data_IF_208715527955
#
_entry.id   IF_208715527955
#
_cell.length_a   1.000
_cell.length_b   1.000
_cell.length_c   1.000
_cell.angle_alpha   90.00
_cell.angle_beta   90.00
_cell.angle_gamma   90.00
#
_symmetry.space_group_name_H-M   'P 1'
#
loop_
_entity.id
_entity.type
_entity.pdbx_description
1 polymer ?
#
# COMPACT_ATOMS: atom_id res chain seq x y z
N UNK A 1 10.43 -21.58 11.49
CA UNK A 1 9.52 -20.92 11.15
C UNK A 1 8.15 -20.75 12.04
N UNK A 2 7.54 -22.26 11.92
CA UNK A 2 6.51 -22.45 13.35
C UNK A 2 7.44 -21.95 14.83
N UNK A 3 7.96 -22.95 14.82
CA UNK A 3 8.70 -22.89 16.47
C UNK A 3 8.27 -21.31 16.71
N UNK A 4 10.08 -21.17 15.68
CA UNK A 4 10.30 -19.61 16.42
C UNK A 4 9.23 -18.49 16.53
N UNK A 5 8.33 -18.76 15.72
CA UNK A 5 7.20 -17.73 15.30
C UNK A 5 6.13 -18.19 17.08
N UNK A 6 5.73 -19.25 17.23
CA UNK A 6 5.60 -19.86 18.25
C UNK A 6 5.64 -18.92 20.15
N UNK A 7 6.95 -19.13 19.52
CA UNK A 7 8.18 -18.65 20.92
C UNK A 7 8.15 -16.91 21.27
N UNK A 8 8.06 -16.28 19.65
CA UNK A 8 8.23 -14.50 19.90
C UNK A 8 6.30 -14.16 20.05
N UNK A 9 5.74 -15.24 19.69
CA UNK A 9 4.46 -14.84 20.16
C UNK A 9 3.92 -15.21 21.81
N UNK A 10 4.50 -16.17 22.12
CA UNK A 10 4.74 -16.48 23.64
C UNK A 10 5.52 -15.18 24.51
N UNK A 11 6.32 -14.77 24.06
CA UNK A 11 7.26 -13.78 24.76
C UNK A 11 6.14 -12.57 24.48
N UNK A 12 5.81 -12.27 23.48
CA UNK A 12 4.77 -11.03 23.22
C UNK A 12 3.78 -11.20 24.21
N UNK A 13 3.06 -12.90 24.41
CA UNK A 13 1.70 -12.41 25.14
C UNK A 13 2.11 -12.76 26.39
N UNK A 14 3.21 -13.25 27.38
CA UNK A 14 3.93 -12.95 27.89
C UNK A 14 3.88 -11.31 28.70
N UNK A 15 4.62 -10.52 27.77
CA UNK A 15 4.43 -9.01 27.75
C UNK A 15 2.95 -8.29 27.96
N UNK A 16 1.86 -8.60 27.48
CA UNK A 16 0.81 -8.18 27.07
C UNK A 16 -0.09 -8.66 28.31
N UNK A 17 0.25 -10.06 28.97
CA UNK A 17 -1.24 -10.84 29.62
C UNK A 17 0.26 -11.76 30.30
N UNK A 18 0.66 -11.73 31.53
CA UNK A 18 1.83 -12.52 32.30
C UNK A 18 1.38 -13.48 32.80
N UNK A 19 -0.78 -13.69 32.62
CA UNK A 19 -1.55 -14.45 33.53
C UNK A 19 -1.97 -15.78 32.45
N UNK A 20 -1.89 -15.33 30.85
CA UNK A 20 -2.28 -16.25 29.84
C UNK A 20 -1.16 -17.24 29.23
N UNK A 21 -2.00 -18.25 29.05
CA UNK A 21 -1.40 -19.37 28.79
C UNK A 21 -0.33 -19.41 27.96
N UNK A 22 0.37 -20.41 27.97
CA UNK A 22 1.56 -20.17 26.47
C UNK A 22 0.67 -21.01 25.19
N UNK A 23 0.96 -20.54 23.98
CA UNK A 23 0.40 -21.45 23.04
C UNK A 23 1.61 -22.57 22.47
N UNK A 24 0.91 -23.61 22.53
CA UNK A 24 1.95 -24.68 21.83
C UNK A 24 1.99 -24.65 20.67
N UNK A 25 0.92 -23.90 19.56
CA UNK A 25 1.58 -23.61 18.51
C UNK A 25 0.75 -22.44 18.00
N UNK A 26 1.13 -21.42 17.68
CA UNK A 26 0.34 -20.11 17.14
C UNK A 26 0.23 -19.88 16.27
N UNK A 27 0.22 -20.62 15.45
CA UNK A 27 -0.40 -20.93 13.79
C UNK A 27 -1.64 -21.63 14.44
N UNK A 28 -2.23 -22.57 14.62
CA UNK A 28 -3.55 -23.15 15.14
C UNK A 28 -4.07 -22.35 16.44
N UNK A 29 -4.01 -21.30 16.89
CA UNK A 29 -4.79 -20.34 18.12
C UNK A 29 -5.62 -19.26 16.43
N UNK A 30 -6.93 -19.41 17.66
CA UNK A 30 -8.25 -18.41 16.32
C UNK A 30 -9.03 -18.32 17.43
N UNK A 31 -9.93 -17.33 16.96
CA UNK A 31 -10.77 -16.60 17.49
C UNK A 31 -11.75 -16.29 17.21
N UNK A 32 -13.13 -15.81 17.72
CA UNK A 32 -14.60 -16.07 17.39
C UNK A 32 -14.59 -15.03 16.24
N UNK A 33 -13.59 -14.15 15.96
CA UNK A 33 -13.74 -12.74 15.15
C UNK A 33 -12.73 -12.77 14.39
N UNK A 34 -13.31 -13.23 12.93
CA UNK A 34 -12.00 -12.76 12.06
C UNK A 34 -11.76 -11.43 12.01
N UNK A 35 -10.65 -10.77 12.04
CA UNK A 35 -10.00 -9.44 11.93
C UNK A 35 -9.49 -9.26 10.67
N UNK A 36 -9.97 -8.72 9.37
CA UNK A 36 -9.93 -8.35 8.34
C UNK A 36 -8.85 -7.10 8.17
N UNK A 37 -7.62 -7.38 7.87
CA UNK A 37 -6.51 -5.86 7.72
C UNK A 37 -6.86 -5.40 6.14
N UNK A 38 -8.24 -4.79 6.26
CA UNK A 38 -8.63 -4.32 4.74
C UNK A 38 -9.32 -3.43 4.49
N UNK A 39 -9.89 -2.22 3.99
CA UNK A 39 -11.16 -1.26 3.81
C UNK A 39 -12.61 -1.98 3.86
N UNK A 40 -13.41 -2.18 3.97
CA UNK A 40 -15.24 -3.07 4.22
C UNK A 40 -15.27 -2.46 2.90
N UNK A 41 -15.13 -0.53 2.75
CA UNK A 41 -15.62 -0.40 1.75
C UNK A 41 -15.38 -1.19 0.27
N UNK A 42 -13.99 -1.41 0.22
CA UNK A 42 -13.85 -1.86 -0.94
C UNK A 42 -13.61 -3.84 -1.29
N UNK A 43 -14.31 -4.18 -0.19
CA UNK A 43 -14.13 -5.94 -0.34
C UNK A 43 -16.07 -5.68 -0.92
N UNK A 44 -16.26 -7.04 -1.39
CA UNK A 44 -17.15 -7.02 -2.23
C UNK A 44 -18.28 -7.60 -1.16
N UNK A 45 -19.42 -6.63 -1.13
CA UNK A 45 -20.65 -7.26 -0.31
C UNK A 45 -20.92 -8.41 -0.28
N UNK A 46 -21.33 -9.10 -1.93
CA UNK A 46 -21.73 -10.26 -1.78
C UNK A 46 -20.76 -11.47 -0.92
N UNK A 47 -19.27 -11.39 -1.09
CA UNK A 47 -18.36 -12.07 -0.03
C UNK A 47 -18.17 -11.88 1.35
N UNK A 48 -18.80 -10.63 1.62
CA UNK A 48 -18.75 -10.05 3.14
C UNK A 48 -19.97 -10.87 3.25
N UNK A 49 -20.86 -11.06 3.23
CA UNK A 49 -22.21 -11.81 3.36
C UNK A 49 -21.74 -13.01 3.65
N UNK A 50 -20.33 -13.86 3.43
CA UNK A 50 -20.51 -14.90 3.62
C UNK A 50 -19.12 -15.27 4.93
N UNK A 51 -18.84 -14.04 5.45
CA UNK A 51 -17.79 -14.46 6.11
C UNK A 51 -18.61 -15.00 7.92
N UNK A 52 -17.76 -15.44 8.47
CA UNK A 52 -17.92 -15.36 9.84
C UNK A 52 -18.05 -14.19 10.37
N UNK A 53 -18.46 -13.92 11.96
CA UNK A 53 -18.32 -12.77 12.65
C UNK A 53 -16.95 -12.31 12.30
N UNK A 54 -16.98 -11.13 12.09
CA UNK A 54 -16.11 -10.47 11.40
C UNK A 54 -15.37 -8.83 11.65
N UNK A 55 -14.45 -8.59 11.70
CA UNK A 55 -14.21 -6.69 11.69
C UNK A 55 -13.25 -6.52 10.52
N UNK A 56 -13.57 -5.30 9.95
CA UNK A 56 -12.47 -5.04 8.34
C UNK A 56 -11.84 -3.84 9.37
N UNK A 57 -10.53 -3.63 9.20
CA UNK A 57 -9.89 -2.88 10.72
C UNK A 57 -9.22 -1.77 9.23
N UNK A 58 -10.07 -1.82 8.11
CA UNK A 58 -9.17 -0.60 7.30
C UNK A 58 -7.80 -0.62 7.03
N UNK A 59 -6.98 -0.25 8.36
CA UNK A 59 -5.61 -0.42 7.21
C UNK A 59 -4.96 -0.38 8.73
N UNK A 60 -3.73 -0.88 9.10
CA UNK A 60 -2.66 -0.97 10.29
C UNK A 60 -1.20 -0.31 9.88
N UNK A 61 -1.43 1.25 9.54
CA UNK A 61 -0.58 2.17 8.93
C UNK A 61 0.48 2.27 10.23
N UNK A 62 1.81 1.75 9.51
CA UNK A 62 3.02 1.47 10.23
C UNK A 62 3.73 2.80 10.82
N UNK A 63 4.24 2.98 12.48
CA UNK A 63 5.13 4.19 12.35
C UNK A 63 6.57 4.00 11.79
N UNK A 64 7.19 5.29 11.07
CA UNK A 64 8.62 4.86 10.37
C UNK A 64 9.74 6.04 11.03
N UNK A 65 10.50 5.68 10.95
CA UNK A 65 11.51 6.83 12.01
C UNK A 65 11.67 7.93 10.47
N UNK A 66 12.44 9.01 11.63
CA UNK A 66 12.78 10.10 10.37
C UNK A 66 13.53 9.77 9.88
N UNK A 67 13.61 10.19 8.41
CA UNK A 67 14.68 9.58 7.47
C UNK A 67 15.19 11.32 6.86
N UNK A 68 16.06 11.70 7.34
CA UNK A 68 16.39 13.22 7.28
C UNK A 68 16.88 13.96 5.53
N UNK A 69 17.21 12.44 5.20
CA UNK A 69 17.70 12.68 3.40
C UNK A 69 16.27 12.65 2.50
N UNK A 70 15.04 11.92 2.90
CA UNK A 70 14.05 11.65 2.35
C UNK A 70 13.48 13.30 2.61
N UNK A 71 13.09 13.45 3.87
CA UNK A 71 12.54 14.85 4.38
C UNK A 71 13.38 15.81 3.77
N UNK A 72 14.76 16.42 3.55
CA UNK A 72 15.24 17.51 3.01
C UNK A 72 14.91 17.34 1.30
N UNK A 73 14.62 15.74 0.64
CA UNK A 73 14.55 15.92 -0.55
C UNK A 73 13.17 16.29 -0.76
N UNK A 74 12.36 15.77 -0.18
CA UNK A 74 10.25 16.22 0.09
C UNK A 74 10.16 17.57 0.00
N UNK A 75 11.45 18.45 0.87
CA UNK A 75 11.15 19.67 1.42
C UNK A 75 11.88 20.60 -0.37
N UNK A 76 12.69 19.79 -1.12
CA UNK A 76 13.58 21.01 -2.43
C UNK A 76 12.47 21.01 -3.21
N UNK A 77 11.28 20.45 -3.49
CA UNK A 77 10.28 20.99 -4.05
C UNK A 77 8.56 20.03 -4.14
N UNK A 78 8.32 21.63 -4.67
CA UNK A 78 6.45 21.31 -4.03
C UNK A 78 6.14 20.61 -5.93
N UNK A 79 7.02 20.13 -6.78
CA UNK A 79 6.50 19.24 -8.22
C UNK A 79 5.90 17.94 -7.58
N UNK A 80 4.84 17.70 -8.76
CA UNK A 80 3.93 16.57 -8.49
C UNK A 80 4.89 15.32 -8.24
N UNK A 81 4.60 14.60 -7.20
CA UNK A 81 5.06 13.14 -6.54
C UNK A 81 4.72 11.74 -6.87
N UNK A 82 5.32 11.09 -7.60
CA UNK A 82 4.96 9.93 -7.96
C UNK A 82 6.25 9.05 -6.91
N UNK A 83 5.53 7.87 -6.48
CA UNK A 83 6.38 6.88 -5.32
C UNK A 83 5.83 5.78 -5.96
N UNK A 84 7.28 4.69 -6.17
CA UNK A 84 6.85 3.63 -6.95
C UNK A 84 7.64 2.48 -6.13
N UNK A 85 7.08 1.39 -5.76
CA UNK A 85 7.79 0.21 -4.90
C UNK A 85 7.12 -0.66 -5.15
N UNK A 86 7.63 -2.16 -5.79
CA UNK A 86 7.04 -3.21 -5.74
C UNK A 86 7.54 -4.35 -4.34
N UNK A 87 7.73 -3.73 -3.44
CA UNK A 87 8.18 -4.02 -1.72
C UNK A 87 9.56 -5.00 -2.09
N UNK A 88 9.81 -5.71 -1.44
CA UNK A 88 10.90 -6.21 -0.80
C UNK A 88 11.60 -7.52 -2.28
N UNK A 89 10.24 -8.14 -2.13
CA UNK A 89 10.23 -9.44 -3.02
C UNK A 89 9.97 -9.25 -4.39
N UNK A 90 9.46 -8.76 -4.72
CA UNK A 90 8.84 -8.20 -6.47
C UNK A 90 9.49 -7.23 -6.70
N UNK A 91 11.06 -6.67 -6.18
CA UNK A 91 11.54 -5.49 -6.74
C UNK A 91 12.52 -6.55 -7.62
N UNK A 92 12.68 -7.47 -7.43
CA UNK A 92 13.83 -8.34 -9.09
C UNK A 92 13.09 -8.11 -10.36
N UNK A 93 11.97 -8.09 -10.45
CA UNK A 93 11.67 -7.45 -11.21
C UNK A 93 12.19 -5.97 -12.23
N UNK A 94 13.47 -6.34 -12.19
CA UNK A 94 14.08 -4.92 -13.13
C UNK A 94 13.59 -4.74 -14.28
N UNK A 95 13.50 -5.49 -15.22
CA UNK A 95 12.51 -5.41 -16.40
C UNK A 95 11.47 -4.10 -16.38
N UNK A 96 10.27 -4.42 -15.40
CA UNK A 96 9.11 -3.86 -15.12
C UNK A 96 9.81 -2.46 -14.03
N UNK A 97 10.81 -2.41 -13.52
CA UNK A 97 10.78 -1.06 -13.28
C UNK A 97 11.57 -0.17 -14.08
N UNK A 98 12.48 -0.47 -14.88
CA UNK A 98 13.22 0.00 -15.79
C UNK A 98 12.18 0.44 -16.89
N UNK A 99 11.08 0.24 -17.20
CA UNK A 99 10.02 0.10 -17.76
C UNK A 99 9.07 0.94 -17.10
N UNK A 100 9.26 1.48 -16.25
CA UNK A 100 8.32 2.25 -15.34
C UNK A 100 8.95 3.62 -15.06
N UNK A 101 10.68 3.75 -14.71
CA UNK A 101 11.67 4.24 -15.01
C UNK A 101 10.89 5.12 -16.59
N UNK A 102 11.45 4.78 -17.30
CA UNK A 102 11.66 5.23 -18.80
C UNK A 102 9.85 6.12 -19.07
N UNK A 103 8.96 5.41 -18.86
CA UNK A 103 7.57 5.84 -18.79
C UNK A 103 7.50 6.75 -18.36
N UNK A 104 7.86 7.06 -16.74
CA UNK A 104 7.39 8.29 -15.62
C UNK A 104 8.38 9.36 -16.58
N UNK A 105 9.52 9.30 -17.07
CA UNK A 105 10.74 10.30 -17.44
C UNK A 105 9.94 11.10 -18.36
N UNK A 106 9.23 10.89 -18.83
CA UNK A 106 8.40 12.51 -20.01
C UNK A 106 6.92 12.72 -19.09
N UNK A 107 6.24 12.03 -18.24
CA UNK A 107 5.25 12.52 -17.71
C UNK A 107 5.18 13.66 -16.87
N UNK A 108 4.12 14.91 -17.09
CA UNK A 108 4.09 16.00 -16.93
C UNK A 108 2.87 16.20 -16.10
N UNK A 109 2.43 16.69 -14.78
CA UNK A 109 1.30 17.34 -14.20
C UNK A 109 1.71 19.31 -13.94
N UNK A 110 0.10 19.40 -14.59
CA UNK A 110 0.38 21.11 -15.36
C UNK A 110 1.79 21.38 -15.95
N UNK A 111 2.18 21.03 -17.13
CA UNK A 111 3.42 21.01 -17.12
C UNK A 111 4.84 21.48 -16.71
N UNK A 112 4.72 20.61 -15.71
CA UNK A 112 5.50 20.20 -14.30
C UNK A 112 6.18 18.59 -14.45
N UNK A 113 7.12 18.66 -14.51
CA UNK A 113 7.80 17.01 -14.57
C UNK A 113 7.37 16.45 -13.17
N UNK A 114 7.01 15.17 -13.32
CA UNK A 114 6.80 14.53 -12.29
C UNK A 114 8.23 14.34 -11.72
N UNK A 115 8.38 14.28 -10.12
CA UNK A 115 9.58 13.79 -8.97
C UNK A 115 9.04 12.09 -8.83
N UNK A 116 9.90 11.39 -8.98
CA UNK A 116 9.89 10.06 -8.34
C UNK A 116 10.80 9.82 -7.41
N UNK A 117 10.13 9.02 -5.97
CA UNK A 117 10.66 8.76 -4.79
C UNK A 117 10.44 6.33 -4.96
N UNK A 118 11.75 5.79 -6.11
CA UNK A 118 11.56 4.39 -6.29
C UNK A 118 12.45 3.70 -5.30
N UNK A 119 11.73 2.69 -4.41
CA UNK A 119 12.11 1.94 -3.88
C UNK A 119 12.61 0.90 -4.53
N UNK A 120 14.17 0.67 -5.13
CA UNK A 120 14.26 -0.33 -5.93
C UNK A 120 14.46 -1.81 -5.14
N UNK A 121 14.67 -1.82 -3.94
CA UNK A 121 14.50 -3.26 -3.57
C UNK A 121 15.83 -3.63 -3.89
N UNK A 122 15.69 -4.79 -4.67
CA UNK A 122 16.65 -5.82 -4.21
C UNK A 122 17.36 -5.25 -6.03
N UNK A 123 16.98 -4.28 -6.55
CA UNK A 123 17.28 -4.11 -7.90
C UNK A 123 18.31 -2.94 -7.86
N UNK A 124 19.60 -3.55 -8.57
CA UNK A 124 20.66 -2.77 -8.89
C UNK A 124 20.42 -1.40 -9.71
N UNK A 125 20.78 -0.31 -9.88
CA UNK A 125 20.76 1.50 -9.80
C UNK A 125 20.99 0.93 -11.90
N UNK A 126 21.61 0.57 -11.79
CA UNK A 126 22.06 0.10 -13.16
C UNK A 126 21.41 -0.50 -14.41
N UNK A 127 20.91 -1.37 -13.93
CA UNK A 127 19.15 -1.89 -13.74
C UNK A 127 17.97 -1.33 -14.24
N UNK A 128 18.24 -0.02 -13.79
CA UNK A 128 17.02 0.36 -13.97
C UNK A 128 17.04 1.70 -15.56
N UNK A 129 17.99 1.86 -16.12
CA UNK A 129 18.34 2.47 -17.32
C UNK A 129 18.40 4.16 -16.56
N UNK A 130 18.09 4.83 -17.50
CA UNK A 130 18.47 6.42 -17.44
C UNK A 130 17.20 7.26 -16.34
N UNK A 131 17.88 7.09 -15.65
CA UNK A 131 16.90 7.67 -14.36
C UNK A 131 17.37 9.18 -14.55
N UNK A 132 15.63 9.75 -14.58
CA UNK A 132 16.31 11.46 -14.31
C UNK A 132 16.88 12.18 -13.73
N UNK A 133 17.55 13.09 -13.54
CA UNK A 133 18.22 13.79 -12.25
C UNK A 133 17.40 14.22 -11.75
N UNK A 134 17.38 14.07 -10.12
CA UNK A 134 16.65 14.68 -9.23
C UNK A 134 15.29 13.91 -8.22
N UNK A 135 15.56 12.35 -9.09
CA UNK A 135 14.69 11.27 -8.71
C UNK A 135 15.50 10.91 -7.36
N UNK A 136 14.51 10.54 -6.29
CA UNK A 136 14.89 9.59 -5.59
C UNK A 136 15.55 8.02 -5.42
N UNK A 137 16.19 7.72 -5.74
CA UNK A 137 16.40 6.11 -5.98
C UNK A 137 17.02 5.59 -4.76
N UNK A 138 16.64 4.49 -3.85
CA UNK A 138 16.86 3.85 -3.01
C UNK A 138 16.62 2.34 -2.83
N UNK A 139 17.15 1.41 -1.91
CA UNK A 139 17.56 0.00 -2.14
C UNK A 139 15.77 0.04 -0.82
N UNK A 140 15.52 1.09 -0.24
CA UNK A 140 14.76 0.83 0.52
C UNK A 140 14.82 2.77 0.86
N UNK A 141 12.99 2.86 1.09
CA UNK A 141 12.36 4.01 1.52
C UNK A 141 11.15 4.23 2.42
N UNK A 142 11.31 5.35 3.18
CA UNK A 142 9.93 5.34 4.37
C UNK A 142 8.46 5.07 3.83
N UNK A 143 8.01 4.66 3.36
CA UNK A 143 6.61 4.48 2.09
C UNK A 143 6.09 5.11 3.11
N UNK A 144 5.52 4.96 3.91
CA UNK A 144 4.27 6.06 5.14
C UNK A 144 4.80 7.22 4.89
N UNK A 145 6.62 7.40 5.18
CA UNK A 145 6.41 8.76 4.95
C UNK A 145 6.07 10.00 3.74
N UNK A 146 6.47 8.83 2.11
CA UNK A 146 6.73 9.25 1.15
C UNK A 146 4.98 9.49 0.07
N UNK A 147 4.23 9.06 0.93
CA UNK A 147 2.69 8.36 0.62
C UNK A 147 1.78 9.65 1.67
N UNK A 148 2.38 10.16 2.52
CA UNK A 148 2.14 11.33 2.69
C UNK A 148 1.87 12.29 2.16
N UNK A 149 2.84 12.59 0.50
CA UNK A 149 3.51 13.74 0.13
C UNK A 149 2.56 13.77 -1.20
N UNK A 150 2.67 11.99 -1.29
CA UNK A 150 2.65 11.41 -3.12
C UNK A 150 1.20 11.69 -3.68
N UNK A 151 1.15 11.96 -4.68
CA UNK A 151 0.11 12.59 -5.63
C UNK A 151 -0.38 10.74 -6.38
N UNK A 152 0.41 9.92 -6.42
CA UNK A 152 0.35 8.88 -7.00
C UNK A 152 1.19 7.78 -6.55
N UNK A 153 0.61 6.42 -6.21
CA UNK A 153 1.91 5.49 -6.40
C UNK A 153 1.62 4.40 -7.24
N UNK A 154 2.68 4.00 -7.83
CA UNK A 154 3.06 2.61 -8.28
C UNK A 154 3.47 1.89 -7.69
N UNK A 155 2.75 0.59 -7.88
CA UNK A 155 2.28 -0.77 -6.94
C UNK A 155 2.63 -2.36 -7.02
N UNK A 156 2.91 -2.96 -7.02
CA UNK A 156 2.14 -4.22 -7.34
C UNK A 156 1.32 -4.80 -6.54
N UNK A 157 0.72 -3.59 -5.70
CA UNK A 157 -0.91 -4.04 -5.18
C UNK A 157 -0.91 -4.73 -3.95
N UNK A 158 0.19 -5.00 -2.88
CA UNK A 158 0.54 -5.83 -1.87
C UNK A 158 -0.39 -5.31 -0.70
N UNK A 159 -1.29 -6.08 0.05
CA UNK A 159 -2.01 -5.76 0.40
C UNK A 159 -2.20 -4.35 1.52
N UNK A 160 -0.51 -4.33 2.04
CA UNK A 160 -0.04 -3.22 2.83
C UNK A 160 0.22 -2.22 1.91
N UNK A 161 0.55 -2.26 1.09
CA UNK A 161 0.88 -0.85 0.18
C UNK A 161 -0.40 -0.03 0.23
N UNK A 162 -1.61 -0.96 -0.41
CA UNK A 162 -2.52 -0.38 -1.01
C UNK A 162 -3.28 -0.15 0.33
N UNK A 163 -3.45 -0.63 1.76
CA UNK A 163 -4.54 -0.02 2.86
C UNK A 163 -3.40 1.39 2.96
N UNK A 164 -2.07 1.42 3.03
CA UNK A 164 -1.63 2.54 3.30
C UNK A 164 -1.76 3.94 2.36
N UNK A 165 -1.68 3.41 1.28
CA UNK A 165 -2.04 4.44 0.01
C UNK A 165 -3.35 4.98 -0.12
N UNK A 166 -4.43 4.03 0.68
CA UNK A 166 -5.47 4.36 0.95
C UNK A 166 -5.96 5.06 1.67
N UNK A 167 -5.17 5.22 2.76
CA UNK A 167 -4.93 5.69 4.45
C UNK A 167 -4.75 7.36 4.18
N UNK A 168 -3.49 7.48 2.98
CA UNK A 168 -3.04 8.71 2.77
C UNK A 168 -3.25 9.32 1.27
N UNK A 169 -4.96 8.33 1.15
CA UNK A 169 -5.56 9.13 -0.11
C UNK A 169 -4.66 9.70 -1.38
N UNK A 170 -3.68 8.56 -2.18
CA UNK A 170 -2.99 8.25 -2.53
C UNK A 170 -3.60 7.30 -3.74
N UNK A 171 -4.10 7.93 -4.82
CA UNK A 171 -4.89 7.00 -6.45
C UNK A 171 -3.53 6.11 -5.99
N UNK A 172 -3.79 4.84 -7.31
CA UNK A 172 -2.62 4.05 -7.41
C UNK A 172 -2.47 3.54 -8.87
N UNK A 173 -1.61 2.94 -9.50
CA UNK A 173 -1.20 2.34 -10.53
C UNK A 173 -0.79 0.82 -9.81
N UNK A 174 -2.23 -0.21 -10.21
CA UNK A 174 -1.47 -1.54 -9.89
C UNK A 174 -0.62 -2.21 -11.14
N UNK A 175 0.40 -3.25 -10.86
CA UNK A 175 0.72 -3.99 -11.72
C UNK A 175 0.86 -5.51 -10.90
N UNK A 176 0.18 -6.41 -10.80
CA UNK A 176 -0.55 -7.57 -9.46
C UNK A 176 0.45 -8.62 -10.63
N UNK A 177 1.66 -9.18 -9.62
CA UNK A 177 2.09 -10.05 -9.79
C UNK A 177 2.10 -11.45 -9.65
N UNK A 178 1.46 -11.68 -8.60
CA UNK A 178 0.73 -12.99 -7.79
C UNK A 178 -0.02 -12.83 -6.73
N UNK A 179 -0.89 -13.76 -6.17
CA UNK A 179 -1.31 -14.32 -5.22
C UNK A 179 -2.47 -13.66 -4.92
N UNK A 180 -3.00 -12.81 -4.53
CA UNK A 180 -4.07 -12.14 -3.94
C UNK A 180 -4.42 -10.80 -4.52
N UNK A 181 -3.23 -10.15 -5.16
CA UNK A 181 -2.63 -8.67 -5.33
C UNK A 181 -4.28 -8.91 -6.83
N UNK A 182 -3.93 -9.70 -7.33
CA UNK A 182 -4.69 -9.82 -8.94
C UNK A 182 -6.58 -9.44 -8.17
N UNK A 183 -6.99 -9.70 -6.81
CA UNK A 183 -8.34 -9.63 -6.87
C UNK A 183 -8.24 -8.30 -6.02
N UNK A 184 -7.18 -7.98 -5.23
CA UNK A 184 -7.35 -6.20 -4.91
C UNK A 184 -6.91 -5.46 -5.58
N UNK A 185 -6.76 -5.47 -6.80
CA UNK A 185 -6.58 -4.54 -8.20
C UNK A 185 -7.86 -4.30 -8.62
N UNK A 186 -8.44 -5.88 -9.55
CA UNK A 186 -9.63 -5.55 -9.25
C UNK A 186 -10.28 -4.68 -8.82
N UNK A 187 -10.69 -4.85 -7.34
CA UNK A 187 -11.54 -4.19 -6.48
C UNK A 187 -11.08 -2.82 -6.10
N UNK A 188 -9.75 -2.49 -6.52
CA UNK A 188 -9.55 -0.86 -7.00
C UNK A 188 -9.72 -0.26 -7.77
N UNK A 189 -9.72 -1.11 -9.51
CA UNK A 189 -10.53 -0.81 -10.61
C UNK A 189 -11.94 0.03 -10.59
N UNK A 190 -12.56 -1.34 -10.06
CA UNK A 190 -13.91 -0.86 -10.21
C UNK A 190 -14.49 -0.22 -9.33
N UNK A 191 -13.79 0.53 -8.04
CA UNK A 191 -13.75 1.53 -7.37
C UNK A 191 -13.09 2.84 -7.97
N UNK A 192 -12.91 2.62 -8.98
CA UNK A 192 -11.75 4.11 -9.52
C UNK A 192 -10.87 4.05 -8.79
N UNK A 193 -10.12 3.59 -7.97
CA UNK A 193 -9.48 4.53 -7.43
C UNK A 193 -7.81 3.69 -7.82
N UNK A 194 -7.61 2.53 -8.70
CA UNK A 194 -6.57 2.28 -9.59
C UNK A 194 -6.73 2.68 -11.11
N UNK A 195 -6.05 2.15 -11.74
CA UNK A 195 -5.15 1.59 -13.14
C UNK A 195 -4.75 0.46 -12.79
N UNK A 196 -5.12 -0.73 -13.06
CA UNK A 196 -4.54 -1.95 -13.57
C UNK A 196 -3.77 -2.15 -15.11
N UNK A 197 -2.66 -2.62 -14.84
CA UNK A 197 -1.87 -2.78 -16.06
C UNK A 197 -1.12 -4.54 -15.71
N UNK A 198 -0.93 -4.93 -16.93
CA UNK A 198 -0.42 -6.01 -16.77
C UNK A 198 1.71 -6.27 -16.73
N UNK A 199 2.07 -6.11 -15.82
CA UNK A 199 2.81 -6.02 -15.79
C UNK A 199 4.23 -6.61 -16.69
N UNK A 200 3.93 -7.97 -17.35
CA UNK A 200 4.30 -8.63 -18.15
C UNK A 200 4.26 -7.77 -19.73
N UNK A 201 3.08 -7.21 -19.80
CA UNK A 201 2.45 -6.93 -21.63
C UNK A 201 2.79 -5.41 -21.92
N UNK A 202 2.45 -4.66 -20.44
CA UNK A 202 2.19 -3.48 -20.76
C UNK A 202 3.39 -2.54 -21.25
N UNK A 203 2.79 -1.77 -22.34
CA UNK A 203 3.50 -0.61 -23.13
C UNK A 203 3.94 0.28 -22.24
N UNK A 204 5.21 1.01 -22.14
CA UNK A 204 5.75 2.27 -21.50
C UNK A 204 4.58 3.43 -21.80
N UNK A 205 3.81 3.69 -22.83
CA UNK A 205 3.34 4.57 -23.37
C UNK A 205 1.53 4.61 -22.63
N UNK A 206 0.93 2.73 -22.30
CA UNK A 206 0.06 2.56 -21.60
C UNK A 206 0.20 2.91 -19.73
N UNK A 207 1.16 2.75 -20.11
CA UNK A 207 1.86 3.49 -18.09
C UNK A 207 1.85 4.39 -18.40
N UNK A 208 2.04 5.21 -18.85
CA UNK A 208 2.51 7.04 -18.79
C UNK A 208 1.24 7.10 -18.76
N UNK A 209 0.05 6.90 -19.75
CA UNK A 209 -1.48 7.45 -20.19
C UNK A 209 -2.15 6.90 -18.58
N UNK A 210 -2.14 5.69 -17.75
CA UNK A 210 -2.33 5.85 -16.78
C UNK A 210 -2.24 6.17 -15.62
N UNK A 211 -0.50 6.50 -15.78
CA UNK A 211 0.01 7.53 -14.55
C UNK A 211 -0.64 8.92 -14.56
N UNK A 212 -0.41 9.82 -15.87
CA UNK A 212 -1.46 10.75 -16.26
C UNK A 212 -2.97 10.97 -15.80
N UNK A 213 -3.85 9.92 -15.81
CA UNK A 213 -5.20 9.39 -15.79
C UNK A 213 -5.10 9.23 -13.65
N UNK A 214 -4.72 8.65 -13.44
CA UNK A 214 -4.20 8.57 -11.58
C UNK A 214 -3.84 10.05 -11.12
N UNK A 215 -3.20 10.67 -11.74
CA UNK A 215 -2.15 11.95 -11.05
C UNK A 215 -3.56 13.06 -11.54
N UNK A 216 -4.36 12.91 -12.34
CA UNK A 216 -5.83 13.93 -12.42
C UNK A 216 -6.79 13.42 -12.09
N UNK A 217 -6.81 12.41 -11.06
CA UNK A 217 -8.18 11.83 -10.66
C UNK A 217 -8.94 12.59 -10.34
N UNK A 218 -10.35 12.98 -10.48
CA UNK A 218 -11.33 14.02 -10.36
C UNK A 218 -12.78 13.46 -10.22
N UNK A 219 -13.54 14.47 -9.51
CA UNK A 219 -15.14 14.18 -9.51
C UNK A 219 -14.96 12.99 -8.58
N UNK A 220 -16.02 12.16 -8.77
CA UNK A 220 -16.54 11.29 -7.85
C UNK A 220 -15.35 9.99 -7.15
N UNK A 221 -14.62 9.58 -8.24
CA UNK A 221 -12.96 8.95 -7.66
C UNK A 221 -12.82 9.23 -6.35
N UNK A 222 -12.70 10.53 -6.70
CA UNK A 222 -11.20 11.32 -6.01
C UNK A 222 -12.20 11.61 -4.92
N UNK A 223 -13.12 11.97 -5.06
CA UNK A 223 -13.94 12.26 -3.79
C UNK A 223 -14.31 11.00 -2.73
N UNK A 224 -14.54 9.53 -3.38
CA UNK A 224 -14.50 8.58 -2.65
C UNK A 224 -13.39 8.33 -2.09
N UNK A 225 -12.41 8.67 -2.48
CA UNK A 225 -11.23 8.10 -2.08
C UNK A 225 -10.69 9.24 -0.93
N UNK A 226 -10.90 10.16 -0.98
CA UNK A 226 -10.82 11.29 -0.01
C UNK A 226 -11.73 10.71 1.26
N UNK A 227 -13.15 10.41 1.02
CA UNK A 227 -13.67 9.77 2.09
C UNK A 227 -13.62 8.51 2.83
N UNK A 228 -12.94 7.77 2.15
CA UNK A 228 -12.07 6.71 2.28
C UNK A 228 -11.08 6.83 3.57
N UNK A 229 -10.16 7.66 2.89
CA UNK A 229 -8.88 8.18 3.44
C UNK A 229 -9.08 8.92 5.14
N UNK A 230 -10.22 9.53 5.03
CA UNK A 230 -10.81 10.11 6.35
C UNK A 230 -11.52 9.35 7.01
N UNK A 231 -12.03 8.20 6.47
CA UNK A 231 -12.68 6.61 7.33
C UNK A 231 -11.51 6.67 8.24
N UNK A 232 -9.94 6.07 7.10
CA UNK A 232 -9.21 4.91 7.65
C UNK A 232 -8.31 5.87 8.78
N UNK A 233 -8.15 7.21 8.87
CA UNK A 233 -7.76 8.03 9.34
C UNK A 233 -8.18 8.05 10.93
N UNK A 234 -9.60 8.50 10.88
CA UNK A 234 -10.00 9.18 12.03
C UNK A 234 -10.53 7.58 13.22
N UNK A 235 -10.56 6.24 12.60
CA UNK A 235 -10.80 4.87 13.14
C UNK A 235 -9.43 4.07 12.67
N UNK A 236 -8.39 4.45 13.09
CA UNK A 236 -7.27 3.28 12.65
C UNK A 236 -7.36 2.20 13.37
N UNK A 237 -7.15 1.20 12.32
CA UNK A 237 -7.55 -0.78 12.65
C UNK A 237 -6.85 -1.29 13.92
N UNK A 238 -5.64 -0.70 14.67
CA UNK A 238 -5.88 -1.18 16.39
C UNK A 238 -7.29 -0.69 17.08
N UNK A 239 -8.04 0.19 16.40
CA UNK A 239 -9.16 0.70 17.22
C UNK A 239 -10.10 0.00 17.21
N UNK A 240 -10.48 -0.31 15.47
CA UNK A 240 -11.70 -0.90 14.92
C UNK A 240 -11.61 -2.66 15.56
N UNK A 241 -10.17 -3.51 15.45
CA UNK A 241 -9.86 -4.06 16.37
C UNK A 241 -10.02 -4.42 17.85
N UNK A 242 -9.96 -3.61 18.71
CA UNK A 242 -9.77 -3.29 20.04
C UNK A 242 -11.94 -3.28 20.36
N UNK A 243 -12.15 -2.26 19.16
CA UNK A 243 -13.84 -2.67 19.68
C UNK A 243 -14.69 -4.05 19.29
N UNK A 244 -14.22 -4.43 17.89
CA UNK A 244 -14.87 -5.68 17.75
C UNK A 244 -15.26 -6.96 18.21
N UNK A 245 -13.24 -6.21 19.22
CA UNK A 245 -12.80 -7.75 20.03
C UNK A 245 -13.75 -7.66 21.59
N UNK A 246 -13.89 -5.69 21.97
CA UNK A 246 -14.17 -6.26 23.02
C UNK A 246 -16.39 -6.07 23.27
N UNK A 247 -16.46 -6.48 22.19
CA UNK A 247 -17.92 -6.79 22.05
C UNK A 247 -19.04 -4.92 22.06
N UNK A 248 -18.10 -4.11 21.94
CA UNK A 248 -18.32 -2.71 21.58
C UNK A 248 -18.92 -2.19 20.17
N UNK A 249 -19.92 -2.61 19.82
CA UNK A 249 -20.70 -2.61 18.46
C UNK A 249 -19.87 -1.89 17.70
N UNK A 250 -19.54 -1.99 16.70
CA UNK A 250 -18.62 -1.24 15.29
C UNK A 250 -20.42 -1.33 14.57
N UNK A 251 -20.83 -0.22 14.26
CA UNK A 251 -21.90 0.40 13.35
C UNK A 251 -21.77 -1.16 12.45
N UNK A 252 -23.20 -1.33 12.08
CA UNK A 252 -23.51 -2.59 10.84
C UNK A 252 -23.83 -1.45 9.88
#
# INVERSE_FOLDING_TARGET
MRDSFTAEWNSALAALDPAAAHSADAFAESGDVLLLNYPGELHDPARTAQLPPHAFLGSAVREEPLDAEVEEWLASSDGPLVYVSFGSFLSVRDDVLARVVAALADVELDGRPVRVALASGATEHSALGDVPAGWLVRGFLPQVTLLRRADLAISHGGNNSVTEAMTAGVPLVVLPFSTDQFAGAAALEDAGLAAVLDPNAMTGEELAGAAQRMLTLAGEPRERLVALAGSLTREPGPQRARAALSGAAVHR
#
